data_IF_542153048599
#
_entry.id   IF_542153048599
#
_cell.length_a   1.000
_cell.length_b   1.000
_cell.length_c   1.000
_cell.angle_alpha   90.00
_cell.angle_beta   90.00
_cell.angle_gamma   90.00
#
_symmetry.space_group_name_H-M   'P 1'
#
loop_
_entity.id
_entity.type
_entity.pdbx_description
1 polymer ?
#
# COMPACT_ATOMS: atom_id res chain seq x y z
N UNK A 1 -11.60 1.09 10.46
CA UNK A 1 -11.21 -0.10 10.26
C UNK A 1 -11.84 -0.72 9.10
N UNK A 2 -10.94 -2.07 8.39
CA UNK A 2 -11.09 -2.24 7.53
C UNK A 2 -12.39 -3.22 7.38
N UNK A 3 -13.10 -3.25 6.54
CA UNK A 3 -14.12 -3.79 6.20
C UNK A 3 -14.31 -4.80 5.37
N UNK A 4 -13.50 -4.72 3.99
CA UNK A 4 -13.06 -5.32 2.60
C UNK A 4 -12.42 -5.22 2.16
N UNK A 5 -11.53 -6.21 1.35
CA UNK A 5 -10.29 -5.75 0.64
C UNK A 5 -10.78 -6.94 -0.86
N UNK A 6 -10.40 -6.45 -1.68
CA UNK A 6 -10.52 -7.49 -2.71
C UNK A 6 -8.71 -7.46 -3.81
N UNK A 7 -8.46 -8.31 -4.67
CA UNK A 7 -7.64 -7.89 -5.72
C UNK A 7 -8.21 -8.13 -7.01
N UNK A 8 -8.12 -7.21 -7.68
CA UNK A 8 -9.19 -6.69 -9.03
C UNK A 8 -8.20 -7.45 -10.06
N UNK A 9 -7.00 -6.89 -10.13
CA UNK A 9 -6.74 -7.20 -11.14
C UNK A 9 -4.96 -7.36 -10.95
N UNK A 10 -3.97 -8.43 -11.64
CA UNK A 10 -2.98 -8.44 -11.57
C UNK A 10 -2.23 -8.59 -12.86
N UNK A 11 -1.57 -7.47 -13.90
CA UNK A 11 -0.78 -7.60 -15.01
C UNK A 11 0.95 -8.41 -14.13
N UNK A 12 1.15 -9.41 -14.85
CA UNK A 12 2.03 -10.26 -14.63
C UNK A 12 3.34 -9.57 -15.71
N UNK A 13 3.11 -8.96 -16.17
CA UNK A 13 3.74 -7.96 -17.29
C UNK A 13 5.04 -7.29 -17.03
N UNK A 14 4.05 -6.19 -16.20
CA UNK A 14 4.87 -4.60 -15.44
C UNK A 14 4.40 -4.83 -13.81
N UNK A 15 3.48 -6.17 -13.24
CA UNK A 15 3.87 -6.32 -12.01
C UNK A 15 3.08 -5.45 -11.14
N UNK A 16 2.11 -4.52 -12.12
CA UNK A 16 0.87 -3.83 -11.21
C UNK A 16 -0.01 -4.36 -10.76
N UNK A 17 -0.24 -4.64 -9.45
CA UNK A 17 -1.71 -5.18 -9.07
C UNK A 17 -2.70 -4.15 -8.90
N UNK A 18 -3.90 -4.21 -8.66
CA UNK A 18 -5.04 -3.35 -8.45
C UNK A 18 -5.70 -3.73 -7.28
N UNK A 19 -6.84 -3.27 -6.64
CA UNK A 19 -7.25 -3.78 -5.46
C UNK A 19 -8.35 -2.83 -5.13
N UNK A 20 -9.18 -3.15 -4.49
CA UNK A 20 -10.58 -2.62 -3.94
C UNK A 20 -10.46 -2.76 -2.71
N UNK A 21 -10.11 -1.27 -1.58
CA UNK A 21 -10.75 -2.01 -0.16
C UNK A 21 -12.14 -0.38 0.61
N UNK A 22 -12.73 -1.43 1.14
CA UNK A 22 -13.82 -0.55 2.09
C UNK A 22 -12.88 -0.47 3.50
N UNK A 23 -13.15 1.12 4.27
CA UNK A 23 -12.76 1.59 4.97
C UNK A 23 -13.54 2.36 5.53
N UNK A 24 -13.82 1.96 6.93
CA UNK A 24 -14.83 2.67 7.98
C UNK A 24 -14.67 3.35 9.01
N UNK A 25 -14.68 4.68 8.79
CA UNK A 25 -14.24 5.37 10.11
C UNK A 25 -15.63 5.75 11.14
N UNK A 26 -14.79 6.01 12.34
CA UNK A 26 -16.40 6.27 13.44
C UNK A 26 -17.10 7.64 13.01
N UNK A 27 -18.36 7.35 12.79
CA UNK A 27 -19.31 8.19 12.62
C UNK A 27 -19.07 8.70 11.01
N UNK A 28 -18.53 8.24 10.50
CA UNK A 28 -18.78 8.69 8.77
C UNK A 28 -18.66 7.33 7.86
N UNK A 29 -19.42 8.05 6.52
CA UNK A 29 -19.62 7.18 5.80
C UNK A 29 -18.16 6.15 5.43
N UNK A 30 -18.58 5.25 4.67
CA UNK A 30 -17.16 3.96 4.46
C UNK A 30 -16.59 4.75 3.16
N UNK A 31 -15.16 4.71 3.25
CA UNK A 31 -14.65 5.38 1.95
C UNK A 31 -13.78 4.25 1.57
N UNK A 32 -14.15 4.42 -0.06
CA UNK A 32 -13.64 3.05 -1.28
C UNK A 32 -12.31 3.60 -1.99
N UNK A 33 -11.78 2.71 -1.90
CA UNK A 33 -10.30 2.93 -1.89
C UNK A 33 -10.10 1.68 -3.04
N UNK A 34 -10.00 2.44 -4.30
CA UNK A 34 -9.66 1.40 -5.52
C UNK A 34 -8.07 2.16 -6.08
N UNK A 35 -7.07 1.30 -5.95
CA UNK A 35 -5.83 2.20 -5.64
C UNK A 35 -5.06 1.02 -6.69
N UNK A 36 -4.25 1.19 -7.86
CA UNK A 36 -3.00 0.32 -8.35
C UNK A 36 -1.90 1.02 -7.40
N UNK A 37 -0.80 -0.55 -7.74
CA UNK A 37 0.28 -0.25 -6.41
C UNK A 37 1.40 -1.28 -7.72
N UNK A 38 2.86 -0.83 -7.85
CA UNK A 38 3.98 -1.84 -8.15
C UNK A 38 4.96 -1.74 -7.12
N UNK A 39 5.47 -2.97 -6.85
CA UNK A 39 6.54 -3.39 -6.01
C UNK A 39 7.66 -3.33 -6.89
N UNK A 40 9.06 -2.89 -6.68
CA UNK A 40 10.44 -3.19 -7.69
C UNK A 40 11.73 -3.55 -6.35
N UNK A 41 12.41 -3.83 -6.63
CA UNK A 41 13.32 -3.79 -6.67
C UNK A 41 14.89 -3.31 -7.03
N UNK A 42 15.42 -2.20 -6.29
CA UNK A 42 16.15 -1.34 -6.83
C UNK A 42 17.77 -1.31 -6.11
N UNK A 43 18.96 -0.51 -6.43
CA UNK A 43 20.07 -0.74 -6.21
C UNK A 43 20.42 -1.54 -4.74
N UNK A 44 21.03 -2.08 -4.07
CA UNK A 44 21.74 -2.39 -2.78
C UNK A 44 21.12 -3.37 -1.89
N UNK A 45 19.95 -4.02 -2.89
CA UNK A 45 18.35 -4.63 -2.03
C UNK A 45 17.17 -4.09 -1.78
N UNK A 46 16.94 -2.50 -2.06
CA UNK A 46 16.40 -1.67 -1.98
C UNK A 46 15.28 -1.80 -2.68
N UNK A 47 14.01 -1.69 -1.49
CA UNK A 47 12.82 -2.45 -2.00
C UNK A 47 12.21 -0.89 -2.61
N UNK A 48 11.22 -0.61 -3.06
CA UNK A 48 10.07 0.45 -3.69
C UNK A 48 8.54 0.04 -3.73
N UNK A 49 7.90 0.71 -3.46
CA UNK A 49 6.17 0.86 -3.49
C UNK A 49 5.86 1.70 -4.05
N UNK A 50 5.49 1.95 -4.75
CA UNK A 50 4.42 3.34 -5.33
C UNK A 50 2.86 2.96 -5.52
N UNK A 51 1.98 3.45 -4.88
CA UNK A 51 0.54 3.35 -4.70
C UNK A 51 0.00 4.55 -5.08
N UNK A 52 -1.24 4.46 -6.09
CA UNK A 52 -2.03 5.61 -6.39
C UNK A 52 -3.38 5.52 -6.63
N UNK A 53 -4.18 6.71 -6.81
CA UNK A 53 -5.86 5.90 -7.04
C UNK A 53 -5.68 5.82 -8.37
N UNK A 54 -6.83 4.78 -8.83
CA UNK A 54 -6.95 4.65 -9.93
C UNK A 54 -8.71 4.18 -9.98
N UNK A 55 -9.21 4.03 -11.63
CA UNK A 55 -10.40 3.83 -11.83
C UNK A 55 -10.45 1.87 -12.39
N UNK A 56 -11.15 1.44 -12.04
CA UNK A 56 -11.56 0.09 -12.60
C UNK A 56 -13.07 -0.78 -13.02
N UNK A 57 -12.90 -1.08 -14.02
CA UNK A 57 -14.14 -2.19 -14.25
C UNK A 57 -14.69 -2.54 -13.36
N UNK A 58 -14.54 -3.15 -12.42
CA UNK A 58 -14.83 -3.87 -11.76
C UNK A 58 -15.10 -3.80 -10.27
N UNK A 59 -14.59 -2.77 -10.16
CA UNK A 59 -15.07 -1.56 -9.04
C UNK A 59 -16.01 -0.12 -9.43
N UNK A 60 -17.18 -0.31 -10.43
CA UNK A 60 -18.09 1.25 -10.53
C UNK A 60 -18.21 1.77 -9.56
N UNK A 61 -18.38 3.06 -10.09
CA UNK A 61 -18.91 4.29 -8.48
C UNK A 61 -20.45 3.98 -7.59
N UNK A 62 -19.95 4.15 -6.35
CA UNK A 62 -21.08 3.11 -5.24
C UNK A 62 -21.72 4.09 -4.32
N UNK A 63 -22.98 4.79 -4.63
CA UNK A 63 -23.26 6.00 -3.88
C UNK A 63 -23.60 5.67 -2.38
N UNK A 64 -23.25 4.53 -1.86
CA UNK A 64 -23.82 4.36 -0.18
C UNK A 64 -21.33 4.25 0.14
N UNK A 65 -20.60 4.80 -0.73
CA UNK A 65 -18.90 4.56 -0.71
C UNK A 65 -18.75 6.31 -0.89
N UNK A 66 -17.51 6.99 -0.19
CA UNK A 66 -17.04 8.28 -0.11
C UNK A 66 -15.89 7.52 -0.73
N UNK A 67 -16.24 7.61 -2.46
CA UNK A 67 -14.59 7.10 -2.95
C UNK A 67 -13.18 8.73 -2.93
N UNK A 68 -12.16 7.55 -2.54
CA UNK A 68 -10.98 8.13 -2.14
C UNK A 68 -10.92 8.82 -3.78
N UNK A 69 -10.64 9.95 -4.18
CA UNK A 69 -10.32 10.47 -5.58
C UNK A 69 -8.91 11.08 -5.45
N UNK A 70 -7.90 11.06 -4.29
CA UNK A 70 -6.47 11.51 -4.59
C UNK A 70 -6.19 10.55 -3.14
N UNK A 71 -5.25 9.59 -3.87
CA UNK A 71 -4.41 8.76 -2.89
C UNK A 71 -3.25 8.87 -3.60
N UNK A 72 -2.19 9.06 -2.81
CA UNK A 72 -0.77 8.70 -3.33
C UNK A 72 0.43 8.08 -2.20
N UNK A 73 1.57 6.93 -2.23
CA UNK A 73 1.68 6.79 -1.31
C UNK A 73 3.26 6.35 -2.04
N UNK A 74 4.02 6.56 -1.96
CA UNK A 74 5.59 6.02 -2.27
C UNK A 74 6.09 5.22 -0.94
N UNK A 75 6.97 5.00 -1.26
CA UNK A 75 7.70 3.63 0.04
C UNK A 75 9.70 3.31 -0.27
N UNK A 76 10.37 3.73 0.27
CA UNK A 76 11.47 3.01 0.52
C UNK A 76 11.97 2.07 1.17
N UNK A 77 12.30 0.96 1.42
CA UNK A 77 12.95 0.03 2.65
C UNK A 77 14.10 -0.32 1.93
N UNK A 78 15.18 0.41 2.86
CA UNK A 78 16.51 -0.57 2.68
C UNK A 78 16.90 -1.10 3.93
N UNK A 79 17.78 -1.77 3.68
CA UNK A 79 18.85 -2.31 4.55
C UNK A 79 19.74 -1.68 5.86
N UNK A 80 19.58 -1.37 6.83
CA UNK A 80 20.36 -0.71 7.47
C UNK A 80 21.62 -1.35 8.12
N UNK A 81 22.71 -1.10 7.72
CA UNK A 81 23.93 -1.86 7.92
C UNK A 81 24.68 -2.18 8.90
N UNK A 82 25.61 -3.48 9.46
CA UNK A 82 25.43 -3.92 10.66
C UNK A 82 24.45 -3.98 11.48
N UNK A 83 23.56 -3.99 10.94
CA UNK A 83 22.16 -4.13 12.20
C UNK A 83 20.82 -5.22 11.22
N UNK A 84 20.33 -5.99 12.31
CA UNK A 84 19.03 -6.89 11.76
C UNK A 84 18.00 -5.99 11.61
N UNK A 85 18.10 -4.51 11.03
CA UNK A 85 16.90 -3.34 10.63
C UNK A 85 16.48 -2.89 9.51
N UNK A 86 15.81 -2.51 8.94
CA UNK A 86 15.23 -1.64 7.82
C UNK A 86 15.20 -0.27 8.13
N UNK A 87 14.99 0.60 7.21
CA UNK A 87 15.05 1.87 7.09
C UNK A 87 13.71 2.25 6.18
N UNK A 88 12.32 2.77 6.61
CA UNK A 88 11.38 2.87 5.60
C UNK A 88 11.28 4.73 6.03
N UNK A 89 11.38 4.95 4.44
CA UNK A 89 10.82 6.45 4.11
C UNK A 89 9.58 6.35 2.94
N UNK A 90 8.67 6.96 3.31
CA UNK A 90 7.65 7.65 3.03
C UNK A 90 7.30 8.53 2.49
N UNK A 91 6.49 8.60 1.52
CA UNK A 91 5.59 10.00 1.09
C UNK A 91 4.42 9.63 0.92
N UNK A 92 3.62 10.51 1.35
CA UNK A 92 1.81 9.96 1.71
C UNK A 92 1.29 11.62 1.35
N UNK A 93 -0.22 10.93 0.10
CA UNK A 93 -0.68 12.18 -0.33
C UNK A 93 -2.24 11.33 -0.37
N UNK A 94 -3.31 12.43 0.63
CA UNK A 94 -4.73 11.17 0.55
C UNK A 94 -5.81 12.36 0.76
N UNK A 95 -6.89 12.46 -0.01
CA UNK A 95 -7.87 13.01 0.50
C UNK A 95 -8.82 12.28 0.67
N UNK A 96 -9.03 11.96 2.10
CA UNK A 96 -10.13 11.17 2.20
C UNK A 96 -11.39 11.44 2.57
N UNK A 97 -11.93 13.12 2.25
CA UNK A 97 -12.92 13.60 2.70
C UNK A 97 -13.09 14.28 3.99
N UNK A 98 -12.18 13.99 4.77
CA UNK A 98 -11.96 14.61 6.04
C UNK A 98 -11.78 16.29 6.32
N UNK A 99 -12.18 16.71 7.60
CA UNK A 99 -12.08 18.23 7.83
C UNK A 99 -10.47 18.13 8.09
N UNK A 100 -9.95 19.10 7.95
CA UNK A 100 -8.36 19.55 8.08
C UNK A 100 -7.97 19.48 10.32
N UNK A 101 -9.16 19.62 10.79
CA UNK A 101 -8.64 19.50 12.07
C UNK A 101 -9.27 17.74 12.60
N UNK A 102 -9.74 17.22 11.60
CA UNK A 102 -9.81 15.50 11.34
C UNK A 102 -8.85 14.41 11.21
N UNK A 103 -8.33 15.56 9.67
CA UNK A 103 -7.33 14.80 8.93
C UNK A 103 -5.81 14.67 10.02
N UNK A 104 -5.95 16.38 10.56
CA UNK A 104 -4.59 16.33 11.85
C UNK A 104 -4.88 15.51 13.06
N UNK A 105 -5.54 15.08 13.70
CA UNK A 105 -5.88 14.34 14.51
C UNK A 105 -5.73 13.28 14.15
N UNK A 106 -6.15 12.71 12.84
CA UNK A 106 -5.95 11.13 12.51
C UNK A 106 -3.79 11.04 12.53
N UNK A 107 -3.37 12.22 11.42
CA UNK A 107 -2.10 12.24 11.44
C UNK A 107 -1.49 12.03 12.42
N UNK A 108 -1.56 13.11 13.45
CA UNK A 108 -0.88 12.83 14.80
C UNK A 108 -1.11 11.86 15.93
N UNK A 109 -2.17 11.29 15.91
CA UNK A 109 -2.53 9.77 16.61
C UNK A 109 -2.34 8.91 15.61
N UNK A 110 -2.53 8.57 14.94
CA UNK A 110 -2.89 7.77 13.84
C UNK A 110 -1.21 6.81 13.38
N UNK A 111 -0.71 7.67 12.89
CA UNK A 111 1.19 7.46 12.42
C UNK A 111 1.27 6.43 13.39
N UNK A 112 2.01 6.45 14.66
CA UNK A 112 2.77 6.01 15.44
C UNK A 112 1.67 5.02 15.75
N UNK A 113 0.37 4.66 16.05
CA UNK A 113 -0.45 3.34 15.94
C UNK A 113 -0.25 2.39 14.76
N UNK A 114 0.09 3.10 13.72
CA UNK A 114 0.51 1.93 12.03
C UNK A 114 1.61 2.12 12.34
N UNK A 115 2.90 2.99 12.80
CA UNK A 115 3.88 1.78 12.99
C UNK A 115 4.45 0.88 13.89
N UNK A 116 3.44 0.62 15.44
CA UNK A 116 3.66 0.15 15.42
C UNK A 116 2.44 -1.74 15.58
N UNK A 117 1.46 -1.35 14.92
CA UNK A 117 0.75 -2.27 14.08
C UNK A 117 1.77 -2.81 13.17
N UNK A 118 2.46 -2.19 12.01
CA UNK A 118 3.06 -2.84 11.41
C UNK A 118 4.59 -3.72 12.33
N UNK A 119 5.25 -3.26 12.84
CA UNK A 119 5.71 -3.79 13.80
C UNK A 119 5.33 -5.38 14.05
N UNK A 120 4.33 -5.32 14.48
CA UNK A 120 3.66 -6.52 15.65
C UNK A 120 3.12 -7.36 14.63
N UNK A 121 2.69 -6.47 13.08
CA UNK A 121 2.50 -7.44 12.26
C UNK A 121 3.92 -8.01 11.22
N UNK A 122 4.73 -7.45 11.53
CA UNK A 122 5.86 -7.75 10.83
C UNK A 122 6.22 -8.79 11.03
N UNK A 123 6.52 -8.67 13.07
CA UNK A 123 6.93 -10.13 13.83
C UNK A 123 6.30 -11.79 12.94
N UNK A 124 5.23 -11.53 13.02
CA UNK A 124 4.02 -12.76 13.09
C UNK A 124 4.27 -12.86 11.37
N UNK A 125 4.32 -12.05 10.72
CA UNK A 125 4.81 -12.33 8.93
C UNK A 125 5.47 -13.48 9.29
N UNK A 126 7.03 -13.41 9.62
CA UNK A 126 7.53 -14.39 9.47
C UNK A 126 7.57 -15.63 9.94
N UNK A 127 6.47 -15.95 10.71
CA UNK A 127 5.46 -17.77 10.81
C UNK A 127 4.88 -17.39 10.25
N UNK A 128 4.22 -16.93 9.72
CA UNK A 128 2.83 -17.11 8.97
C UNK A 128 3.54 -18.02 7.88
N UNK A 129 4.74 -16.99 7.26
CA UNK A 129 5.11 -17.57 5.61
C UNK A 129 6.15 -18.34 5.85
N UNK A 130 6.36 -19.21 6.79
CA UNK A 130 7.62 -20.29 6.58
C UNK A 130 6.17 -21.51 7.13
N UNK A 131 4.48 -21.21 7.18
CA UNK A 131 3.68 -22.27 7.22
C UNK A 131 2.56 -22.47 5.88
N UNK A 132 2.63 -20.95 5.00
CA UNK A 132 1.83 -20.55 3.92
C UNK A 132 3.17 -19.92 2.72
N UNK A 133 2.66 -21.39 2.02
CA UNK A 133 3.10 -21.52 0.53
C UNK A 133 1.83 -21.13 0.08
N UNK A 134 1.25 -19.88 -0.28
CA UNK A 134 0.27 -19.35 -1.09
C UNK A 134 0.46 -19.06 -2.13
N UNK A 135 0.09 -19.85 -3.33
CA UNK A 135 -0.22 -19.67 -4.77
C UNK A 135 -0.42 -18.85 -5.18
N UNK A 136 -1.31 -17.73 -4.70
CA UNK A 136 -1.56 -16.44 -4.83
C UNK A 136 -0.92 -15.63 -5.69
N UNK A 137 -0.91 -15.33 -6.99
CA UNK A 137 0.19 -14.16 -7.65
C UNK A 137 -0.25 -12.87 -7.25
N UNK A 138 0.72 -12.19 -6.18
CA UNK A 138 0.66 -11.02 -5.72
C UNK A 138 1.72 -9.85 -6.42
N UNK A 139 1.74 -8.41 -6.18
CA UNK A 139 2.66 -7.61 -6.42
C UNK A 139 4.16 -8.84 -5.48
N UNK A 140 4.03 -8.55 -4.56
CA UNK A 140 5.49 -9.43 -3.84
C UNK A 140 5.95 -10.73 -4.87
N UNK A 141 5.35 -11.84 -5.65
CA UNK A 141 5.42 -12.81 -5.83
C UNK A 141 6.07 -12.42 -7.26
N UNK A 142 5.57 -10.95 -7.47
CA UNK A 142 5.99 -10.35 -9.17
C UNK A 142 7.05 -9.23 -9.25
N UNK A 143 8.01 -8.92 -7.76
CA UNK A 143 9.04 -8.01 -7.48
C UNK A 143 9.71 -8.33 -8.74
N UNK A 144 10.24 -7.43 -9.65
CA UNK A 144 10.83 -7.17 -10.82
C UNK A 144 12.22 -6.29 -10.54
N UNK A 145 13.39 -6.14 -11.01
CA UNK A 145 13.96 -5.16 -11.29
C UNK A 145 13.10 -4.19 -11.50
N UNK A 146 13.09 -2.80 -11.27
CA UNK A 146 12.51 -1.60 -11.18
C UNK A 146 12.37 -1.00 -13.22
N UNK A 147 11.35 -0.31 -13.20
CA UNK A 147 11.31 0.21 -14.34
C UNK A 147 12.26 1.00 -15.06
N UNK A 148 12.04 0.43 -16.70
CA UNK A 148 13.54 0.78 -17.50
C UNK A 148 13.90 2.61 -16.82
N UNK A 149 12.64 3.62 -17.34
CA UNK A 149 12.18 4.78 -17.21
C UNK A 149 12.58 5.04 -15.38
N UNK A 150 12.95 4.29 -14.64
CA UNK A 150 13.43 4.24 -13.35
C UNK A 150 15.15 4.14 -12.93
N UNK A 151 15.58 3.14 -13.68
CA UNK A 151 16.57 2.71 -14.16
C UNK A 151 17.82 4.18 -13.83
N UNK A 152 17.56 4.87 -14.63
CA UNK A 152 18.50 5.81 -15.05
C UNK A 152 18.78 5.44 -16.52
N UNK A 153 18.88 4.60 -17.62
CA UNK A 153 19.32 4.11 -18.43
C UNK A 153 19.16 4.95 -19.50
N UNK A 154 19.00 6.22 -19.73
CA UNK A 154 18.49 7.38 -20.66
C UNK A 154 19.80 8.34 -21.47
#
# INVERSE_FOLDING_TARGET
>A
MLIEHEQLHVDKNNGVEVGRTIKKFPLLTPREYVLAWILWEGKDKTFFCFVKECEHSLAPWQKKYVRVGTFRSGWRIRKVLGRNACEIKMYHQEDAGLNVEMAKLAFAKGVWSYVCKMDSALRKYSAISNDQSSSATTAVTLIKKGPPWIRGDG
#
